data_IF_305594540894
#
_entry.id   IF_305594540894
#
_cell.length_a   1.000
_cell.length_b   1.000
_cell.length_c   1.000
_cell.angle_alpha   90.00
_cell.angle_beta   90.00
_cell.angle_gamma   90.00
#
_symmetry.space_group_name_H-M   'P 1'
#
loop_
_entity.id
_entity.type
_entity.pdbx_description
1 polymer ?
#
# COMPACT_ATOMS: atom_id res chain seq x y z
N UNK A 1 8.04 1.84 4.53
CA UNK A 1 8.40 0.75 3.56
C UNK A 1 7.82 0.95 2.33
N UNK A 2 6.22 1.50 2.55
CA UNK A 2 5.96 1.55 0.51
C UNK A 2 6.42 2.88 0.13
N UNK A 3 6.81 3.73 0.26
CA UNK A 3 7.57 4.53 -0.13
C UNK A 3 9.12 4.91 -0.17
N UNK A 4 9.45 4.01 0.70
CA UNK A 4 10.97 3.20 0.99
C UNK A 4 11.75 3.00 0.09
N UNK A 5 11.13 1.48 -0.37
CA UNK A 5 11.06 0.60 -0.85
C UNK A 5 11.54 0.66 -2.66
N UNK A 6 10.51 1.37 -3.35
CA UNK A 6 10.84 1.59 -4.64
C UNK A 6 11.90 2.79 -4.59
N UNK A 7 12.87 3.37 -3.49
CA UNK A 7 13.24 4.75 -3.79
C UNK A 7 14.95 3.95 -3.30
N UNK A 8 15.09 3.14 -2.35
CA UNK A 8 16.38 2.16 -2.10
C UNK A 8 16.58 1.07 -3.51
N UNK A 9 15.44 0.60 -3.65
CA UNK A 9 15.68 -0.64 -4.82
C UNK A 9 16.13 -0.02 -5.86
N UNK A 10 16.43 1.22 -6.09
CA UNK A 10 17.53 2.02 -7.62
C UNK A 10 18.77 1.58 -6.92
N UNK A 11 19.18 1.82 -5.75
CA UNK A 11 20.61 1.97 -5.03
C UNK A 11 21.15 1.06 -4.61
N UNK A 12 20.68 0.21 -4.14
CA UNK A 12 20.93 -1.00 -3.05
C UNK A 12 20.86 -2.23 -4.30
N UNK A 13 22.25 -3.09 -3.77
CA UNK A 13 22.41 -4.44 -4.70
C UNK A 13 21.53 -5.29 -4.33
N UNK A 14 20.83 -5.53 -2.98
CA UNK A 14 19.86 -5.84 -3.26
C UNK A 14 18.79 -5.32 -1.25
N UNK A 15 17.42 -5.87 -1.70
CA UNK A 15 16.46 -5.46 -1.05
C UNK A 15 15.36 -6.41 -0.47
N UNK A 16 15.17 -6.63 0.86
CA UNK A 16 14.58 -7.47 1.51
C UNK A 16 13.54 -7.10 2.09
N UNK A 17 12.41 -7.21 1.64
CA UNK A 17 10.84 -6.38 2.21
C UNK A 17 10.56 -7.81 2.96
N UNK A 18 10.30 -6.95 4.32
CA UNK A 18 9.86 -8.42 5.49
C UNK A 18 8.10 -7.88 5.57
N UNK A 19 7.06 -8.42 5.39
CA UNK A 19 5.93 -8.24 5.33
C UNK A 19 5.06 -9.28 5.88
N UNK A 20 4.45 -8.74 7.23
CA UNK A 20 3.94 -9.90 7.97
C UNK A 20 2.15 -10.03 7.46
N UNK A 21 1.54 -8.30 6.83
CA UNK A 21 0.24 -8.50 6.11
C UNK A 21 0.34 -7.87 5.38
N UNK A 22 0.00 -8.19 4.07
CA UNK A 22 -0.27 -7.07 2.88
C UNK A 22 -1.69 -5.91 2.96
N UNK A 23 -1.27 -5.01 2.85
CA UNK A 23 -2.12 -3.66 2.70
C UNK A 23 -2.89 -3.46 1.84
N UNK A 24 -3.73 -3.02 2.23
CA UNK A 24 -4.71 -2.69 0.45
C UNK A 24 -4.53 -1.28 0.56
N UNK A 25 -4.96 -0.69 -1.22
CA UNK A 25 -3.58 0.39 -2.02
C UNK A 25 -5.18 0.98 -3.05
N UNK A 26 -4.95 2.25 -2.86
CA UNK A 26 -5.77 2.80 -3.23
C UNK A 26 -5.15 3.46 -4.33
N UNK A 27 -6.18 3.29 -5.65
CA UNK A 27 -5.20 3.84 -6.83
C UNK A 27 -5.31 5.34 -6.65
N UNK A 28 -4.01 5.66 -6.83
CA UNK A 28 -3.73 7.15 -7.13
C UNK A 28 -2.20 7.58 -8.27
N UNK A 29 -2.65 7.25 -9.88
CA UNK A 29 -1.57 7.44 -10.49
C UNK A 29 -0.51 8.82 -10.65
N UNK A 30 -1.67 9.68 -9.48
CA UNK A 30 -1.23 10.95 -10.01
C UNK A 30 -0.31 11.12 -8.58
N UNK A 31 -0.12 10.29 -7.98
CA UNK A 31 0.68 10.48 -6.43
C UNK A 31 2.05 11.52 -6.63
N UNK A 32 2.94 10.86 -7.63
CA UNK A 32 4.31 12.14 -8.03
C UNK A 32 4.02 12.76 -8.38
N UNK A 33 2.90 13.30 -9.39
CA UNK A 33 2.63 13.96 -10.11
C UNK A 33 3.29 15.80 -10.05
N UNK A 34 4.06 15.92 -10.77
CA UNK A 34 4.35 17.31 -10.59
C UNK A 34 3.50 18.40 -10.66
N UNK A 35 3.12 19.57 -9.86
CA UNK A 35 1.91 20.05 -10.09
C UNK A 35 1.91 21.15 -11.11
N UNK A 36 1.02 21.40 -12.05
CA UNK A 36 1.42 21.98 -12.97
C UNK A 36 1.60 23.66 -12.70
N UNK A 37 1.86 24.15 -13.78
CA UNK A 37 2.31 25.97 -13.21
C UNK A 37 1.00 27.01 -13.32
N UNK A 38 -0.14 26.43 -14.02
CA UNK A 38 -1.64 26.96 -13.94
C UNK A 38 -2.19 26.41 -12.65
N UNK A 39 -1.92 25.31 -12.04
CA UNK A 39 -2.41 24.99 -11.03
C UNK A 39 -1.26 25.61 -9.50
N UNK A 40 -0.22 25.95 -10.02
CA UNK A 40 1.12 26.52 -8.29
C UNK A 40 0.81 28.44 -8.61
N UNK A 41 -0.30 28.55 -9.61
CA UNK A 41 -0.51 30.12 -10.50
C UNK A 41 -2.49 30.17 -9.27
N UNK A 42 -2.95 29.16 -9.85
CA UNK A 42 -4.15 29.00 -9.15
C UNK A 42 -4.07 29.11 -7.25
N UNK A 43 -3.56 28.22 -7.07
CA UNK A 43 -3.23 28.07 -5.36
C UNK A 43 -2.51 29.63 -4.52
N UNK A 44 -1.88 29.93 -5.83
CA UNK A 44 -0.86 31.27 -4.65
C UNK A 44 -2.17 33.13 -5.25
N UNK A 45 -3.09 32.89 -6.27
CA UNK A 45 -3.63 34.16 -7.13
C UNK A 45 -4.78 34.10 -6.51
N UNK A 46 -5.59 32.80 -6.57
CA UNK A 46 -7.13 32.84 -6.42
C UNK A 46 -7.70 32.30 -5.04
N UNK A 47 -8.37 33.24 -4.35
CA UNK A 47 -9.13 33.03 -3.11
C UNK A 47 -9.45 31.93 -2.58
N UNK A 48 -9.63 31.10 -1.68
CA UNK A 48 -10.10 29.85 -1.28
C UNK A 48 -9.43 28.57 -1.78
N UNK A 49 -8.51 28.80 -3.60
CA UNK A 49 -8.67 27.94 -4.57
C UNK A 49 -7.88 26.76 -3.83
N UNK A 50 -7.15 26.73 -3.04
CA UNK A 50 -6.52 25.31 -2.19
C UNK A 50 -7.07 24.89 -1.20
N UNK A 51 -8.42 25.61 -0.40
CA UNK A 51 -9.10 25.18 0.53
C UNK A 51 -10.40 24.03 -0.13
N UNK A 52 -10.69 24.91 -1.25
CA UNK A 52 -11.81 23.96 -2.43
C UNK A 52 -11.00 22.71 -2.90
N UNK A 53 -9.71 22.61 -3.29
CA UNK A 53 -9.07 21.72 -3.93
C UNK A 53 -8.89 20.97 -2.71
N UNK A 54 -8.54 20.88 -1.65
CA UNK A 54 -8.02 20.17 -0.50
C UNK A 54 -9.62 19.48 -0.19
N UNK A 55 -10.47 20.39 0.12
CA UNK A 55 -11.50 19.62 0.40
C UNK A 55 -12.44 18.31 -0.95
N UNK A 56 -12.10 18.74 -1.92
CA UNK A 56 -12.71 18.05 -3.34
C UNK A 56 -11.60 16.52 -3.17
N UNK A 57 -10.49 16.69 -2.38
CA UNK A 57 -9.93 15.40 -2.23
C UNK A 57 -10.06 14.71 -0.42
N UNK A 58 -10.51 15.71 -0.33
CA UNK A 58 -10.92 14.50 0.91
C UNK A 58 -12.11 14.27 1.37
N UNK A 59 -13.26 14.77 0.84
CA UNK A 59 -14.22 14.65 0.63
C UNK A 59 -15.11 12.77 0.16
N UNK A 60 -14.12 12.62 -0.68
CA UNK A 60 -14.81 11.31 -1.77
C UNK A 60 -14.41 10.39 -0.50
N UNK A 61 -12.74 10.50 -0.14
CA UNK A 61 -12.13 10.09 0.44
C UNK A 61 -12.35 9.63 1.99
N UNK A 62 -13.52 10.08 2.45
CA UNK A 62 -14.16 10.35 4.47
C UNK A 62 -15.50 9.82 3.91
N UNK A 63 -16.33 10.61 3.40
CA UNK A 63 -17.74 10.57 3.67
C UNK A 63 -18.41 9.48 2.32
N UNK A 64 -17.56 9.68 1.69
CA UNK A 64 -17.89 8.51 0.42
C UNK A 64 -17.91 7.58 0.57
N UNK A 65 -16.51 6.50 1.61
CA UNK A 65 -16.30 5.70 2.22
C UNK A 65 -17.23 5.34 3.12
N UNK A 66 -17.72 6.05 4.12
CA UNK A 66 -18.12 6.32 5.58
C UNK A 66 -19.13 4.82 5.49
N UNK A 67 -19.76 4.71 4.82
CA UNK A 67 -20.96 3.80 4.75
C UNK A 67 -20.35 2.62 4.81
N UNK A 68 -19.25 2.22 3.69
CA UNK A 68 -18.51 1.07 3.17
C UNK A 68 -17.45 0.90 4.97
N UNK A 69 -17.62 1.60 5.83
CA UNK A 69 -17.18 0.96 7.42
C UNK A 69 -18.36 0.44 8.24
N UNK A 70 -19.43 0.50 8.07
CA UNK A 70 -20.00 -0.12 8.95
C UNK A 70 -20.97 -1.45 8.39
N UNK A 71 -20.47 -2.39 9.33
CA UNK A 71 -20.89 -3.99 9.64
C UNK A 71 -22.38 -4.26 9.18
N UNK A 72 -22.68 -4.71 8.17
CA UNK A 72 -24.20 -5.19 7.57
C UNK A 72 -24.25 -6.78 8.12
N UNK A 73 -25.09 -6.67 9.42
CA UNK A 73 -25.27 -8.71 9.87
C UNK A 73 -25.66 -9.34 8.90
N UNK A 74 -26.61 -8.96 7.67
CA UNK A 74 -26.99 -9.45 7.02
C UNK A 74 -26.13 -10.12 5.57
N UNK A 75 -25.04 -9.44 5.62
CA UNK A 75 -24.45 -9.10 4.46
C UNK A 75 -23.43 -10.58 3.98
N UNK A 76 -23.96 -11.44 2.83
CA UNK A 76 -23.38 -12.76 3.14
C UNK A 76 -21.70 -13.45 3.09
N UNK A 77 -21.10 -12.36 2.95
CA UNK A 77 -20.21 -12.80 2.41
C UNK A 77 -18.51 -11.63 3.86
N UNK A 78 -19.03 -12.12 4.65
CA UNK A 78 -18.21 -11.55 5.62
C UNK A 78 -16.84 -12.10 6.35
N UNK A 79 -16.52 -13.30 5.46
CA UNK A 79 -14.93 -13.44 5.47
C UNK A 79 -14.44 -12.71 4.76
N UNK A 80 -15.03 -11.75 4.04
CA UNK A 80 -14.19 -11.05 2.54
C UNK A 80 -14.28 -9.78 2.60
N UNK A 81 -15.47 -9.16 3.42
CA UNK A 81 -16.06 -7.80 3.31
C UNK A 81 -16.81 -7.83 4.32
N UNK A 82 -17.34 -6.52 4.12
CA UNK A 82 -18.37 -6.16 5.52
C UNK A 82 -20.15 -5.92 5.15
N UNK A 83 -20.60 -5.18 3.87
CA UNK A 83 -21.57 -4.45 3.43
C UNK A 83 -20.80 -4.57 1.44
N UNK A 84 -22.27 -4.00 0.87
CA UNK A 84 -22.29 -4.09 -0.40
C UNK A 84 -21.31 -2.87 -0.58
N UNK A 85 -20.79 -1.71 -0.17
CA UNK A 85 -19.71 -1.12 -0.84
C UNK A 85 -18.34 -1.08 -0.57
N UNK A 86 -18.22 -2.12 0.49
CA UNK A 86 -17.18 -2.58 0.63
C UNK A 86 -16.51 -3.73 -0.01
N UNK A 87 -17.62 -4.51 -0.17
CA UNK A 87 -17.15 -5.41 -1.47
C UNK A 87 -16.30 -4.64 -2.72
N UNK A 88 -17.15 -3.55 -3.28
CA UNK A 88 -16.89 -3.01 -4.53
C UNK A 88 -15.94 -2.46 -4.36
N UNK A 89 -15.23 -1.89 -2.99
CA UNK A 89 -14.14 -1.38 -2.83
C UNK A 89 -12.94 -2.01 -2.96
N UNK A 90 -13.10 -3.08 -2.32
CA UNK A 90 -12.26 -4.44 -2.44
C UNK A 90 -12.37 -4.99 -3.88
N UNK A 91 -13.12 -4.99 -4.66
CA UNK A 91 -13.13 -5.24 -5.91
C UNK A 91 -12.22 -4.33 -7.01
N UNK A 92 -12.33 -3.04 -6.57
CA UNK A 92 -11.60 -2.15 -7.37
C UNK A 92 -10.39 -2.06 -6.43
N UNK A 93 -9.51 -2.83 -5.46
CA UNK A 93 -8.85 -2.42 -5.09
C UNK A 93 -8.05 -3.60 -5.67
N UNK A 94 -8.71 -4.88 -5.54
CA UNK A 94 -8.05 -5.95 -6.04
C UNK A 94 -8.10 -5.71 -7.88
N UNK A 95 -8.20 -5.36 -8.21
CA UNK A 95 -8.53 -5.53 -9.54
C UNK A 95 -6.92 -4.25 -9.86
N UNK A 96 -6.80 -2.82 -9.44
CA UNK A 96 -5.82 -2.59 -8.91
C UNK A 96 -4.45 -3.29 -8.64
N UNK A 97 -4.06 -3.67 -7.69
CA UNK A 97 -3.24 -4.97 -7.76
C UNK A 97 -2.84 -5.95 -8.98
N UNK A 98 -4.14 -6.59 -9.38
CA UNK A 98 -3.63 -7.53 -10.53
C UNK A 98 -3.57 -6.58 -11.49
N UNK A 99 -3.93 -5.71 -11.98
CA UNK A 99 -3.49 -4.66 -12.90
C UNK A 99 -1.59 -4.31 -13.07
N UNK A 100 -1.13 -4.14 -11.55
CA UNK A 100 0.23 -3.97 -11.21
C UNK A 100 1.06 -5.65 -11.31
N UNK A 101 0.67 -6.45 -10.86
CA UNK A 101 1.10 -7.83 -10.93
C UNK A 101 1.10 -8.30 -12.05
N UNK A 102 0.54 -7.97 -13.12
CA UNK A 102 0.38 -8.52 -14.67
C UNK A 102 0.23 -10.40 -14.54
N UNK A 103 0.53 -10.70 -15.45
CA UNK A 103 1.07 -12.62 -15.32
C UNK A 103 1.56 -13.07 -13.92
N UNK A 104 2.21 -12.49 -13.01
CA UNK A 104 2.78 -12.95 -11.66
C UNK A 104 1.68 -13.30 -10.60
N UNK A 105 1.00 -14.22 -11.08
CA UNK A 105 -0.07 -15.02 -9.65
C UNK A 105 0.66 -15.41 -8.49
N UNK A 106 1.60 -15.63 -8.22
CA UNK A 106 2.61 -15.78 -7.40
C UNK A 106 2.79 -14.25 -6.30
N UNK A 107 3.35 -13.31 -6.77
CA UNK A 107 3.20 -12.07 -6.13
C UNK A 107 1.62 -11.76 -5.89
N UNK A 108 0.86 -11.89 -7.15
CA UNK A 108 -0.33 -11.20 -6.53
C UNK A 108 -1.01 -12.14 -5.04
N UNK A 109 -0.73 -13.22 -5.18
CA UNK A 109 -1.20 -13.91 -4.17
C UNK A 109 -0.70 -13.78 -2.82
N UNK A 110 0.29 -13.47 -2.86
CA UNK A 110 1.12 -13.03 -1.39
C UNK A 110 0.82 -11.31 -1.20
N UNK A 111 0.80 -10.46 -2.20
CA UNK A 111 0.60 -8.84 -2.12
C UNK A 111 -1.31 -8.57 -1.56
N UNK A 112 -2.20 -9.64 -2.07
CA UNK A 112 -3.41 -9.38 -1.76
C UNK A 112 -4.21 -9.59 -0.40
N UNK A 113 -4.58 -8.40 0.04
CA UNK A 113 -4.76 -8.70 1.61
C UNK A 113 -5.96 -9.75 1.86
N UNK A 114 -6.55 -10.46 2.99
CA UNK A 114 -7.43 -11.11 3.23
C UNK A 114 -8.60 -11.02 3.97
N UNK A 115 -8.16 -9.68 4.56
CA UNK A 115 -9.39 -9.26 5.73
C UNK A 115 -10.09 -8.04 4.70
N UNK A 116 -10.94 -7.33 5.56
CA UNK A 116 -12.16 -6.43 4.49
C UNK A 116 -11.39 -5.12 3.61
N UNK A 117 -11.23 -4.46 2.96
CA UNK A 117 -10.70 -2.60 3.04
C UNK A 117 -11.40 -2.15 4.14
N UNK A 118 -10.79 -0.85 4.09
CA UNK A 118 -11.22 0.01 5.34
C UNK A 118 -10.80 -0.93 6.61
N UNK A 119 -10.26 -2.04 6.89
CA UNK A 119 -10.59 -2.31 8.24
C UNK A 119 -8.85 -1.63 8.66
N UNK A 120 -8.54 -1.50 7.82
CA UNK A 120 -6.68 -0.85 8.37
C UNK A 120 -6.78 0.44 7.00
N UNK A 121 -5.60 1.31 7.89
CA UNK A 121 -4.92 2.54 6.70
C UNK A 121 -4.63 2.05 5.78
N UNK A 122 -5.41 2.28 4.60
CA UNK A 122 -5.54 2.16 3.05
C UNK A 122 -4.17 2.83 2.74
N UNK A 123 -3.15 2.48 1.70
CA UNK A 123 -1.94 3.32 1.17
C UNK A 123 -2.57 3.53 -0.14
N UNK A 124 -1.79 4.97 -0.26
CA UNK A 124 -1.85 5.33 -1.55
C UNK A 124 -0.76 5.12 -2.94
N UNK A 125 -1.47 4.65 -4.10
CA UNK A 125 -0.28 3.71 -4.85
C UNK A 125 -0.35 4.34 -6.61
N UNK A 126 0.85 4.67 -6.83
CA UNK A 126 0.95 4.88 -7.64
C UNK A 126 1.53 3.78 -8.94
N UNK A 127 1.42 2.56 -8.36
CA UNK A 127 1.83 1.36 -8.86
C UNK A 127 3.91 0.96 -8.42
N UNK A 128 4.06 2.25 -8.10
CA UNK A 128 5.89 2.24 -7.99
C UNK A 128 5.74 1.10 -6.66
N UNK A 129 5.31 0.73 -5.63
CA UNK A 129 5.60 -0.19 -4.55
C UNK A 129 5.63 -1.37 -5.24
N UNK A 130 4.32 -2.26 -6.43
CA UNK A 130 4.15 -3.47 -7.00
C UNK A 130 5.68 -3.65 -7.94
N UNK A 131 5.79 -2.51 -8.55
CA UNK A 131 6.64 -2.31 -9.69
C UNK A 131 8.17 -2.88 -8.99
N UNK A 132 8.18 -1.87 -7.44
CA UNK A 132 9.47 -2.36 -7.22
C UNK A 132 10.03 -3.87 -6.76
N UNK A 133 8.71 -4.43 -6.10
CA UNK A 133 8.76 -5.83 -5.63
C UNK A 133 8.67 -6.55 -6.91
N UNK A 134 8.60 -6.37 -8.12
CA UNK A 134 9.20 -6.93 -9.55
C UNK A 134 10.82 -7.03 -10.16
N UNK A 135 11.46 -6.29 -9.33
CA UNK A 135 12.65 -5.96 -9.27
C UNK A 135 13.82 -7.21 -8.91
N UNK A 136 14.40 -7.52 -9.53
CA UNK A 136 15.71 -8.78 -9.73
C UNK A 136 16.63 -8.78 -7.99
N UNK A 137 16.50 -7.38 -7.88
CA UNK A 137 17.27 -7.11 -6.35
C UNK A 137 16.25 -6.84 -5.26
N UNK A 138 15.05 -6.63 -5.46
CA UNK A 138 14.03 -7.14 -4.12
C UNK A 138 13.83 -8.45 -4.20
N UNK A 139 13.47 -8.87 -3.09
CA UNK A 139 12.77 -9.77 -2.53
C UNK A 139 12.07 -9.45 -0.84
N UNK A 140 10.08 -9.95 -1.92
CA UNK A 140 9.61 -9.71 -0.74
C UNK A 140 9.67 -10.94 0.12
N UNK A 141 9.72 -11.01 1.86
CA UNK A 141 9.79 -12.11 2.96
C UNK A 141 8.37 -12.36 3.61
N UNK A 142 7.46 -13.16 3.00
CA UNK A 142 6.08 -13.15 4.07
C UNK A 142 6.46 -14.00 5.16
N UNK A 143 7.79 -14.47 5.78
CA UNK A 143 8.12 -15.42 6.85
C UNK A 143 8.06 -14.84 8.36
N UNK A 144 7.71 -15.08 9.13
CA UNK A 144 8.24 -14.16 10.61
C UNK A 144 10.01 -14.12 10.53
N UNK A 145 9.79 -13.12 10.98
CA UNK A 145 11.23 -12.63 11.91
C UNK A 145 11.49 -12.67 13.19
N UNK A 146 12.04 -13.70 13.57
CA UNK A 146 12.41 -14.03 15.07
C UNK A 146 13.61 -13.80 15.65
N UNK A 147 14.98 -13.42 14.73
CA UNK A 147 15.77 -12.43 15.58
C UNK A 147 16.83 -11.96 14.12
N UNK A 148 17.69 -10.92 15.15
CA UNK A 148 18.65 -9.96 14.81
C UNK A 148 19.67 -10.20 14.71
N UNK A 149 20.93 -11.06 13.81
CA UNK A 149 22.03 -11.32 14.50
C UNK A 149 22.93 -9.36 13.63
N UNK A 150 24.35 -9.69 14.32
CA UNK A 150 25.17 -8.38 13.56
C UNK A 150 25.46 -8.34 12.17
N UNK A 151 25.23 -9.50 11.16
CA UNK A 151 25.20 -9.64 10.02
C UNK A 151 23.67 -9.89 8.83
N UNK A 152 22.56 -10.39 9.67
CA UNK A 152 21.70 -10.64 9.51
C UNK A 152 20.65 -10.42 10.10
N UNK A 153 19.06 -10.67 9.54
CA UNK A 153 17.65 -10.95 9.52
C UNK A 153 17.92 -12.39 9.51
N UNK A 154 17.24 -12.90 10.75
CA UNK A 154 16.13 -14.36 10.94
C UNK A 154 15.23 -14.43 10.78
N UNK A 155 14.44 -15.54 9.80
CA UNK A 155 13.08 -15.69 9.83
C UNK A 155 12.78 -17.00 10.18
N UNK A 156 11.87 -17.54 11.07
CA UNK A 156 11.15 -18.89 11.81
C UNK A 156 11.42 -19.97 10.98
N UNK A 157 11.86 -20.09 9.45
CA UNK A 157 11.95 -21.20 8.64
C UNK A 157 13.49 -21.57 8.96
N UNK A 158 14.18 -20.68 9.25
CA UNK A 158 15.58 -20.86 9.47
C UNK A 158 16.67 -20.39 8.23
N UNK A 159 15.79 -19.61 7.68
CA UNK A 159 16.65 -18.70 6.87
C UNK A 159 17.08 -17.36 7.65
N UNK A 160 18.59 -17.08 6.72
CA UNK A 160 19.26 -15.77 7.01
C UNK A 160 19.61 -14.95 6.13
N UNK A 161 18.93 -13.64 5.94
CA UNK A 161 19.27 -12.73 5.10
C UNK A 161 19.90 -11.77 5.46
N UNK A 162 21.29 -11.97 5.07
CA UNK A 162 22.45 -10.67 5.16
C UNK A 162 21.94 -9.60 4.31
N UNK A 163 22.49 -8.01 5.58
CA UNK A 163 22.53 -6.84 5.37
C UNK A 163 23.08 -6.17 5.84
N UNK A 164 24.02 -4.96 5.57
CA UNK A 164 24.32 -3.94 5.83
C UNK A 164 23.51 -3.34 6.93
N UNK A 165 22.02 -2.83 6.20
CA UNK A 165 21.39 -1.98 7.23
C UNK A 165 19.75 -2.48 7.33
N UNK A 166 19.24 -2.18 8.28
CA UNK A 166 18.17 -2.57 8.95
C UNK A 166 17.47 -1.80 8.95
N UNK A 167 15.76 -1.19 8.51
CA UNK A 167 15.12 -0.13 8.84
C UNK A 167 14.13 -0.52 8.88
N UNK A 168 13.57 -0.22 10.20
CA UNK A 168 12.62 -0.38 11.05
C UNK A 168 10.99 0.52 10.47
N UNK A 169 10.35 -0.87 9.68
CA UNK A 169 9.26 0.82 9.01
C UNK A 169 7.61 -0.06 9.78
N UNK A 170 7.80 -0.51 10.79
CA UNK A 170 6.63 -1.30 11.52
C UNK A 170 5.50 -0.36 12.20
N UNK A 171 5.73 1.13 12.01
CA UNK A 171 4.91 1.62 12.12
C UNK A 171 5.02 2.25 13.72
N UNK A 172 4.05 2.90 14.34
CA UNK A 172 3.90 3.62 15.56
C UNK A 172 3.74 3.06 16.78
N UNK A 173 3.76 2.88 17.98
CA UNK A 173 2.79 2.50 18.97
C UNK A 173 1.86 3.44 19.18
N UNK A 174 0.53 3.07 19.28
CA UNK A 174 -0.52 3.42 19.17
C UNK A 174 -1.20 3.45 20.71
#
# INVERSE_FOLDING_TARGET
AFQLVPEIATQAAQVYTFQRTPQWMFPNPDYHRAVSEGASWCFRHLPYYGRWYRFLLFWPATDGTWEGTFVDPQWPHQERSINAINEFTREMFTDWIRQQCGDDEALFQRVLPKYPPLARRTLQDNGSWLQALRRDNVQLVDREVVALTETAVRTADGAAFEADVVVYATGFHA
#
